data_IF_973570867101
#
_entry.id   IF_973570867101
#
_cell.length_a   1.000
_cell.length_b   1.000
_cell.length_c   1.000
_cell.angle_alpha   90.00
_cell.angle_beta   90.00
_cell.angle_gamma   90.00
#
_symmetry.space_group_name_H-M   'P 1'
#
loop_
_entity.id
_entity.type
_entity.pdbx_description
1 polymer ?
#
# COMPACT_ATOMS: atom_id res chain seq x y z
N UNK A 1 4.90 -27.79 9.55
CA UNK A 1 6.81 -27.56 9.42
C UNK A 1 6.83 -26.07 9.35
N UNK A 2 7.04 -25.31 10.26
CA UNK A 2 7.01 -24.25 10.24
C UNK A 2 7.82 -23.42 9.41
N UNK A 3 7.41 -22.93 8.29
CA UNK A 3 8.58 -22.11 7.47
C UNK A 3 9.30 -21.09 7.87
N UNK A 4 10.17 -21.47 8.76
CA UNK A 4 11.15 -20.83 8.86
C UNK A 4 11.99 -19.62 7.74
N UNK A 5 11.26 -18.70 8.54
CA UNK A 5 11.85 -17.19 7.71
C UNK A 5 13.61 -17.04 8.05
N UNK A 6 13.75 -15.98 7.42
CA UNK A 6 15.34 -15.49 7.53
C UNK A 6 15.30 -14.30 7.99
N UNK A 7 15.46 -13.85 9.48
CA UNK A 7 15.68 -12.76 9.56
C UNK A 7 17.16 -12.07 9.34
N UNK A 8 17.31 -10.73 8.64
CA UNK A 8 18.45 -10.18 8.07
C UNK A 8 18.19 -8.53 9.08
N UNK A 9 19.63 -8.60 9.69
CA UNK A 9 19.73 -7.18 10.58
C UNK A 9 19.72 -6.02 9.38
N UNK A 10 20.66 -6.46 8.58
CA UNK A 10 20.46 -5.19 7.12
C UNK A 10 21.12 -5.70 6.10
N UNK A 11 20.53 -5.42 5.19
CA UNK A 11 20.44 -5.81 3.54
C UNK A 11 20.39 -4.88 3.01
N UNK A 12 21.82 -4.64 1.65
CA UNK A 12 21.63 -3.56 1.41
C UNK A 12 22.51 -4.02 0.10
N UNK A 13 22.88 -3.44 -1.69
CA UNK A 13 23.22 -3.34 -2.52
C UNK A 13 22.35 -3.90 -3.68
N UNK A 14 22.54 -4.48 -4.76
CA UNK A 14 21.91 -5.03 -6.04
C UNK A 14 21.73 -6.03 -6.05
N UNK A 15 22.14 -7.59 -5.41
CA UNK A 15 21.96 -8.26 -5.88
C UNK A 15 20.68 -9.14 -5.57
N UNK A 16 19.88 -10.06 -6.48
CA UNK A 16 18.87 -10.91 -6.24
C UNK A 16 18.42 -11.80 -4.47
N UNK A 17 17.36 -11.40 -4.14
CA UNK A 17 17.06 -12.34 -3.00
C UNK A 17 15.83 -13.54 -3.40
N UNK A 18 16.44 -14.06 -3.22
CA UNK A 18 15.03 -15.87 -3.63
C UNK A 18 14.84 -15.98 -2.31
N UNK A 19 13.19 -15.83 -2.48
CA UNK A 19 13.00 -16.86 -1.14
C UNK A 19 12.08 -17.38 -1.36
N UNK A 20 12.00 -18.20 -2.17
CA UNK A 20 10.83 -19.30 -2.51
C UNK A 20 9.26 -19.39 -1.87
N UNK A 21 8.91 -19.90 -0.99
CA UNK A 21 8.06 -19.83 -0.11
C UNK A 21 8.14 -18.84 1.58
N UNK A 22 9.22 -18.76 1.58
CA UNK A 22 10.06 -17.77 3.04
C UNK A 22 9.45 -16.58 3.07
N UNK A 23 9.58 -16.44 4.35
CA UNK A 23 9.53 -14.89 5.01
C UNK A 23 10.85 -14.22 5.11
N UNK A 24 11.24 -13.21 4.60
CA UNK A 24 12.20 -12.34 4.73
C UNK A 24 12.37 -10.54 5.50
N UNK A 25 12.25 -11.36 6.87
CA UNK A 25 12.95 -9.82 7.72
C UNK A 25 14.04 -9.38 7.43
N UNK A 26 13.85 -7.80 7.67
CA UNK A 26 14.96 -6.54 7.25
C UNK A 26 14.49 -5.83 8.18
N UNK A 27 15.99 -5.09 8.36
CA UNK A 27 16.20 -4.10 9.64
C UNK A 27 16.17 -4.31 10.80
N UNK A 28 16.59 -5.37 11.64
CA UNK A 28 16.33 -5.86 12.51
C UNK A 28 17.52 -4.87 13.34
N UNK A 29 18.43 -4.34 12.61
CA UNK A 29 19.60 -3.41 13.48
C UNK A 29 19.12 -1.91 13.16
N UNK A 30 18.04 -1.75 13.05
CA UNK A 30 17.65 -0.06 13.16
C UNK A 30 18.19 0.77 12.05
N UNK A 31 19.11 0.57 11.04
CA UNK A 31 19.49 1.34 10.11
C UNK A 31 19.07 1.27 9.12
N UNK A 32 19.28 2.49 8.43
CA UNK A 32 19.00 2.48 6.81
C UNK A 32 19.32 2.30 6.36
N UNK A 33 18.75 1.43 5.30
CA UNK A 33 19.34 0.32 4.19
C UNK A 33 18.54 0.66 2.79
N UNK A 34 19.23 0.01 1.24
CA UNK A 34 18.87 0.66 0.45
C UNK A 34 18.93 -1.03 -0.57
N UNK A 35 18.06 -1.81 -0.84
CA UNK A 35 17.81 -2.57 -1.53
C UNK A 35 17.82 -2.14 -2.77
N UNK A 36 18.57 -2.36 -3.74
CA UNK A 36 19.13 -2.02 -4.88
C UNK A 36 18.54 -3.21 -6.07
N UNK A 37 18.68 -4.28 -5.64
CA UNK A 37 18.60 -5.68 -6.00
C UNK A 37 16.98 -5.98 -6.32
N UNK A 38 16.67 -7.06 -6.94
CA UNK A 38 15.17 -7.43 -6.84
C UNK A 38 15.04 -8.73 -5.59
N UNK A 39 13.81 -8.68 -5.00
CA UNK A 39 13.44 -9.56 -4.27
C UNK A 39 12.19 -10.19 -4.87
N UNK A 40 12.68 -11.74 -5.04
CA UNK A 40 11.95 -12.97 -6.31
C UNK A 40 11.62 -13.78 -5.44
N UNK A 41 10.44 -14.64 -5.80
CA UNK A 41 10.61 -16.50 -5.38
C UNK A 41 11.05 -17.01 -6.02
N UNK A 42 11.43 -16.89 -7.22
CA UNK A 42 12.43 -17.42 -7.98
C UNK A 42 12.05 -19.05 -8.29
N UNK A 43 10.39 -19.81 -7.85
CA UNK A 43 10.11 -20.50 -8.35
C UNK A 43 8.53 -20.69 -8.00
N UNK A 44 7.57 -21.68 -8.65
CA UNK A 44 6.21 -21.97 -8.56
C UNK A 44 5.83 -22.22 -7.18
N UNK A 45 4.71 -21.37 -6.65
CA UNK A 45 4.25 -21.75 -4.96
C UNK A 45 3.52 -20.46 -4.78
N UNK A 46 3.35 -20.77 -3.21
CA UNK A 46 2.83 -19.15 -2.26
C UNK A 46 3.14 -18.08 -2.31
N UNK A 47 4.57 -18.53 -2.84
CA UNK A 47 5.00 -17.22 -2.94
C UNK A 47 6.36 -16.60 -1.77
N UNK A 48 7.37 -15.88 -1.52
CA UNK A 48 7.35 -15.30 -0.10
C UNK A 48 7.26 -14.04 0.19
N UNK A 49 7.61 -14.21 1.22
CA UNK A 49 6.69 -12.63 1.90
C UNK A 49 8.07 -11.78 2.56
N UNK A 50 7.67 -10.44 2.81
CA UNK A 50 8.71 -9.68 3.40
C UNK A 50 8.37 -8.67 4.62
N UNK A 51 8.86 -8.83 5.75
CA UNK A 51 8.63 -8.05 6.89
C UNK A 51 9.52 -7.00 7.18
N UNK A 52 9.17 -6.07 7.32
CA UNK A 52 9.85 -4.82 8.17
C UNK A 52 10.03 -4.94 8.96
N UNK A 53 10.85 -4.71 9.63
CA UNK A 53 11.20 -4.42 11.11
C UNK A 53 12.08 -3.49 11.60
N UNK A 54 12.72 -3.37 12.94
CA UNK A 54 13.06 -2.22 13.46
C UNK A 54 12.98 -0.89 13.28
N UNK A 55 13.74 0.42 13.77
CA UNK A 55 13.38 1.61 13.63
C UNK A 55 13.30 2.16 12.45
N UNK A 56 14.60 1.74 11.76
CA UNK A 56 15.30 2.13 10.19
C UNK A 56 14.69 2.70 9.11
N UNK A 57 14.92 3.01 7.73
CA UNK A 57 13.75 2.94 6.54
C UNK A 57 14.58 1.85 5.78
N UNK A 58 14.09 0.96 5.21
CA UNK A 58 14.67 -0.14 4.12
C UNK A 58 14.00 0.79 2.92
N UNK A 59 14.66 0.96 2.02
CA UNK A 59 14.54 1.45 0.65
C UNK A 59 14.46 0.60 -0.24
N UNK A 60 13.37 0.12 -1.14
CA UNK A 60 13.44 -0.39 -2.36
C UNK A 60 13.54 0.57 -3.53
N UNK A 61 14.58 -0.22 -4.32
CA UNK A 61 14.25 0.56 -5.77
C UNK A 61 14.28 -0.28 -6.75
N UNK A 62 14.56 -1.57 -6.37
CA UNK A 62 14.15 -2.61 -7.38
C UNK A 62 12.50 -2.73 -8.15
N UNK A 63 12.58 -3.51 -9.02
CA UNK A 63 11.54 -3.97 -9.09
C UNK A 63 11.38 -5.24 -8.46
N UNK A 64 10.27 -4.93 -7.05
CA UNK A 64 10.28 -7.09 -6.87
C UNK A 64 9.04 -7.12 -7.32
N UNK A 65 9.02 -8.86 -7.39
CA UNK A 65 8.51 -9.83 -7.80
C UNK A 65 7.66 -11.01 -6.93
N UNK A 66 8.04 -10.66 -5.69
CA UNK A 66 7.53 -11.64 -4.52
C UNK A 66 6.24 -11.71 -4.82
N UNK A 67 5.46 -12.59 -4.46
CA UNK A 67 3.93 -12.85 -4.58
C UNK A 67 3.50 -12.86 -3.13
N UNK A 68 4.04 -13.01 -1.96
CA UNK A 68 3.96 -13.15 -0.75
C UNK A 68 3.44 -11.76 -0.38
N UNK A 69 2.74 -11.39 0.94
CA UNK A 69 2.61 -10.42 1.98
C UNK A 69 3.79 -9.18 2.09
N UNK A 70 3.14 -7.96 2.17
CA UNK A 70 4.38 -7.26 3.13
C UNK A 70 4.17 -6.42 3.89
N UNK A 71 4.39 -6.76 5.03
CA UNK A 71 4.35 -6.53 6.67
C UNK A 71 5.37 -5.53 6.74
N UNK A 72 4.71 -4.07 7.47
CA UNK A 72 5.39 -3.29 8.09
C UNK A 72 4.97 -3.23 9.35
N UNK A 73 6.34 -3.93 10.45
CA UNK A 73 6.03 -4.06 11.78
C UNK A 73 5.97 -3.22 12.34
N UNK A 74 7.36 -2.02 11.83
CA UNK A 74 7.88 -1.41 12.70
C UNK A 74 8.73 -0.20 11.84
N UNK A 75 9.11 0.99 11.72
CA UNK A 75 9.81 2.26 11.05
C UNK A 75 9.45 2.33 9.65
N UNK A 76 10.25 2.15 8.61
CA UNK A 76 9.97 2.71 7.01
C UNK A 76 10.18 1.70 6.27
N UNK A 77 9.02 1.27 5.37
CA UNK A 77 9.46 0.79 4.29
C UNK A 77 9.08 1.76 3.00
N UNK A 78 10.27 1.96 2.17
CA UNK A 78 9.46 3.17 0.98
C UNK A 78 10.44 2.70 -0.04
N UNK A 79 9.77 2.98 -1.19
CA UNK A 79 9.69 2.85 -2.60
C UNK A 79 9.97 3.96 -2.78
N UNK A 80 11.28 3.52 -4.02
CA UNK A 80 12.40 4.90 -4.79
C UNK A 80 12.25 4.78 -6.11
N UNK A 81 12.74 5.56 -7.07
CA UNK A 81 12.68 5.46 -8.45
C UNK A 81 11.78 4.78 -8.61
N UNK A 82 12.24 3.63 -9.18
CA UNK A 82 11.40 2.49 -10.25
C UNK A 82 10.98 1.36 -9.13
N UNK A 83 11.34 1.32 -7.80
CA UNK A 83 10.83 0.48 -6.67
C UNK A 83 9.38 0.32 -6.41
N UNK A 84 9.30 -1.03 -6.69
CA UNK A 84 7.78 -1.57 -6.73
C UNK A 84 7.73 -2.88 -6.12
N UNK A 85 6.59 -3.21 -5.39
CA UNK A 85 6.12 -4.48 -4.87
C UNK A 85 4.75 -4.91 -5.40
N UNK A 86 4.41 -4.87 -6.69
CA UNK A 86 3.24 -5.00 -6.82
C UNK A 86 2.67 -6.15 -7.19
N UNK A 87 3.50 -7.05 -7.18
CA UNK A 87 3.02 -8.30 -7.14
C UNK A 87 2.78 -9.16 -5.83
N UNK A 88 2.73 -8.25 -4.70
CA UNK A 88 2.42 -8.73 -3.46
C UNK A 88 1.37 -8.80 -3.10
N UNK A 89 0.55 -9.61 -2.43
CA UNK A 89 -0.59 -10.01 -2.68
C UNK A 89 -1.53 -9.03 -1.71
N UNK A 90 -0.74 -7.72 -0.76
CA UNK A 90 -1.17 -7.10 -0.29
C UNK A 90 -0.02 -6.05 1.37
N UNK A 91 -0.10 -4.85 1.35
CA UNK A 91 0.40 -4.18 2.34
C UNK A 91 0.14 -4.42 3.77
N UNK A 92 0.00 -4.79 4.50
CA UNK A 92 -0.06 -4.63 6.32
C UNK A 92 0.78 -3.86 7.00
N UNK A 93 0.34 -2.17 6.59
CA UNK A 93 0.80 -1.12 7.13
C UNK A 93 0.62 -0.95 8.85
N UNK A 94 1.27 -1.43 9.71
CA UNK A 94 1.02 -1.23 11.08
C UNK A 94 2.55 -0.25 11.55
N UNK A 95 2.89 0.50 10.40
CA UNK A 95 4.20 1.63 10.78
C UNK A 95 4.18 2.48 9.60
N UNK A 96 4.71 2.91 8.63
CA UNK A 96 5.14 3.61 7.80
C UNK A 96 5.63 3.09 6.33
N UNK A 97 5.16 3.19 5.36
CA UNK A 97 4.45 3.36 4.11
C UNK A 97 4.73 4.48 3.28
N UNK A 98 6.50 4.65 2.43
CA UNK A 98 6.37 6.02 1.86
C UNK A 98 6.56 5.39 0.44
N UNK A 99 6.07 5.91 -0.37
CA UNK A 99 6.32 6.26 -1.99
C UNK A 99 6.29 7.32 -2.01
N UNK A 100 6.57 8.61 -1.84
CA UNK A 100 6.96 9.82 -2.23
C UNK A 100 8.33 10.09 -3.18
N UNK A 101 8.97 8.57 -2.69
CA UNK A 101 10.49 8.60 -3.85
C UNK A 101 10.20 8.17 -4.91
N UNK A 102 9.04 7.46 -5.44
CA UNK A 102 8.57 6.74 -6.62
C UNK A 102 8.69 8.29 -7.64
N UNK A 103 9.77 7.91 -8.90
CA UNK A 103 9.43 8.75 -9.75
C UNK A 103 8.60 8.75 -11.14
N UNK A 104 8.13 7.16 -11.02
CA UNK A 104 6.93 7.31 -11.93
C UNK A 104 5.46 7.79 -11.93
N UNK A 105 5.75 8.55 -10.54
CA UNK A 105 4.07 9.14 -10.91
C UNK A 105 3.33 8.38 -10.34
N UNK A 106 3.20 7.03 -9.90
CA UNK A 106 2.65 6.03 -9.15
C UNK A 106 3.46 4.60 -8.68
N UNK A 107 2.36 4.09 -7.93
CA UNK A 107 3.08 3.05 -7.85
C UNK A 107 2.08 1.90 -6.76
N UNK A 108 1.64 0.45 -7.49
CA UNK A 108 0.40 0.01 -7.21
C UNK A 108 1.22 -0.91 -6.25
N UNK A 109 -0.42 -1.97 -5.84
CA UNK A 109 -0.54 -2.61 -4.30
C UNK A 109 -1.95 -3.50 -4.47
N UNK A 110 -1.75 -4.67 -4.31
CA UNK A 110 -2.81 -5.27 -4.60
C UNK A 110 -4.28 -4.79 -3.33
N UNK A 111 -3.73 -4.88 -2.43
CA UNK A 111 -4.48 -4.78 -1.37
C UNK A 111 -3.76 -3.36 -0.60
N UNK A 112 -4.46 -3.01 0.70
CA UNK A 112 -3.92 -2.20 2.09
C UNK A 112 -4.68 -2.34 2.99
N UNK A 113 -3.89 -2.67 4.34
CA UNK A 113 -4.41 -3.01 5.80
C UNK A 113 -3.35 -2.44 6.93
N UNK A 114 -4.41 -1.81 7.89
CA UNK A 114 -3.72 -1.63 8.94
C UNK A 114 -3.84 -0.22 9.40
N UNK A 115 -2.84 0.09 10.44
CA UNK A 115 -3.14 1.48 10.90
C UNK A 115 -1.94 2.45 10.83
N UNK A 116 -1.27 2.16 10.36
CA UNK A 116 0.08 3.14 10.18
C UNK A 116 -0.29 4.19 9.24
N UNK A 117 1.01 4.42 8.16
CA UNK A 117 0.84 5.83 8.22
C UNK A 117 1.35 5.62 6.30
N UNK A 118 0.95 6.44 5.54
CA UNK A 118 0.87 6.40 3.78
C UNK A 118 1.90 7.66 3.47
N UNK A 119 2.76 7.60 2.85
CA UNK A 119 3.26 9.08 2.47
C UNK A 119 3.43 8.97 0.94
N UNK A 120 2.64 9.38 0.70
CA UNK A 120 2.40 9.42 -1.16
C UNK A 120 3.13 10.50 -1.77
N UNK A 121 3.79 11.67 -1.04
CA UNK A 121 4.81 12.47 -1.63
C UNK A 121 3.28 13.14 -2.92
N UNK A 122 3.81 13.41 -3.91
CA UNK A 122 3.60 13.95 -5.37
C UNK A 122 2.68 12.26 -5.91
N UNK A 123 2.73 11.28 -5.58
CA UNK A 123 2.79 10.01 -6.17
C UNK A 123 0.96 9.50 -5.92
N UNK A 124 0.70 8.86 -7.03
CA UNK A 124 -0.87 7.93 -7.04
C UNK A 124 -0.31 7.05 -6.51
N UNK A 125 -0.85 6.18 -5.28
CA UNK A 125 -1.15 5.10 -4.97
C UNK A 125 -2.47 3.65 -5.63
N UNK A 126 -2.14 2.40 -6.33
CA UNK A 126 -3.02 2.11 -7.01
C UNK A 126 -3.52 0.59 -6.32
N UNK A 127 -3.90 0.61 -5.91
CA UNK A 127 -5.52 -0.57 -5.28
C UNK A 127 -5.62 -1.38 -6.34
N UNK A 128 -4.83 -2.26 -7.04
CA UNK A 128 -5.22 -3.21 -7.90
C UNK A 128 -6.72 -4.44 -7.11
N UNK A 129 -6.72 -4.87 -6.21
CA UNK A 129 -7.46 -5.83 -5.60
C UNK A 129 -7.72 -5.83 -3.90
N UNK A 130 -8.36 -4.86 -3.89
CA UNK A 130 -8.96 -4.34 -2.35
C UNK A 130 -9.45 -5.79 -2.23
N UNK A 131 -9.09 -6.67 -1.48
CA UNK A 131 -9.28 -8.18 -1.03
C UNK A 131 -9.13 -8.39 0.69
N UNK A 132 -10.56 -8.79 0.99
CA UNK A 132 -11.22 -9.22 2.50
C UNK A 132 -10.52 -10.46 2.67
N UNK A 133 -9.46 -11.15 1.96
CA UNK A 133 -8.49 -12.52 2.60
C UNK A 133 -7.28 -11.78 2.90
N UNK A 134 -6.85 -11.29 2.19
CA UNK A 134 -5.61 -10.25 2.80
C UNK A 134 -5.91 -9.55 4.05
N UNK A 135 -6.70 -8.50 3.89
CA UNK A 135 -7.18 -7.93 4.26
C UNK A 135 -7.38 -6.05 3.92
N UNK A 136 -8.61 -5.29 3.93
CA UNK A 136 -8.74 -4.40 3.06
C UNK A 136 -9.38 -3.30 3.70
N UNK A 137 -8.77 -3.07 4.81
CA UNK A 137 -9.38 -1.76 5.89
C UNK A 137 -8.13 -1.05 6.50
N UNK A 138 -7.90 0.10 5.72
CA UNK A 138 -7.14 1.06 6.19
C UNK A 138 -7.65 1.95 7.25
N UNK A 139 -6.99 1.87 8.29
CA UNK A 139 -7.11 2.53 9.88
C UNK A 139 -6.52 3.95 9.72
N UNK A 140 -5.71 4.22 8.93
CA UNK A 140 -4.42 4.74 9.19
C UNK A 140 -4.19 6.11 8.71
N UNK A 141 -3.58 7.17 8.36
CA UNK A 141 -3.55 8.09 7.55
C UNK A 141 -2.89 8.09 6.23
N UNK A 142 -3.00 8.46 5.16
CA UNK A 142 -2.36 8.93 3.74
C UNK A 142 -2.65 10.15 3.48
N UNK A 143 -1.14 10.29 3.61
CA UNK A 143 -1.00 11.97 3.10
C UNK A 143 0.02 12.41 2.20
N UNK A 144 -0.02 13.77 1.65
CA UNK A 144 1.11 14.06 0.39
C UNK A 144 -0.43 15.11 -0.78
N UNK A 145 0.26 15.75 -1.07
CA UNK A 145 -0.19 16.10 -2.74
C UNK A 145 -0.61 15.08 -3.73
N UNK A 146 -0.08 14.21 -3.42
CA UNK A 146 -0.66 12.49 -4.28
C UNK A 146 -1.80 11.99 -3.76
N UNK A 147 -2.32 10.84 -4.83
CA UNK A 147 -3.64 10.14 -4.56
C UNK A 147 -4.19 9.00 -4.72
N UNK A 148 -5.33 8.46 -4.50
CA UNK A 148 -5.44 6.99 -4.73
C UNK A 148 -6.21 6.45 -5.58
N UNK A 149 -5.97 5.49 -6.15
CA UNK A 149 -6.88 4.66 -7.18
C UNK A 149 -7.24 3.26 -6.53
N UNK A 150 -8.32 2.96 -6.74
CA UNK A 150 -8.92 1.66 -6.36
C UNK A 150 -9.26 1.01 -7.93
N UNK A 151 -8.52 0.43 -8.25
CA UNK A 151 -8.36 0.04 -9.72
C UNK A 151 -9.26 -1.57 -9.36
N UNK A 152 -9.32 -2.46 -8.68
CA UNK A 152 -9.94 -3.72 -8.79
C UNK A 152 -10.27 -3.82 -7.27
N UNK A 153 -11.42 -4.77 -6.88
CA UNK A 153 -11.86 -5.23 -5.81
C UNK A 153 -12.68 -4.03 -4.86
N UNK A 154 -12.39 -3.68 -3.83
CA UNK A 154 -12.94 -3.06 -2.65
C UNK A 154 -12.25 -2.65 -1.46
N UNK A 155 -11.92 -1.51 -1.43
CA UNK A 155 -10.64 -1.21 -0.54
C UNK A 155 -11.82 -0.05 0.23
N UNK A 156 -11.51 -0.42 1.95
CA UNK A 156 -12.14 0.44 3.41
C UNK A 156 -11.12 1.42 3.62
N UNK A 157 -11.17 2.89 3.53
CA UNK A 157 -10.36 3.80 4.31
C UNK A 157 -11.46 4.11 5.58
N UNK A 158 -11.51 3.40 6.45
CA UNK A 158 -11.62 4.10 8.00
C UNK A 158 -11.03 5.50 8.40
N UNK A 159 -9.74 5.64 8.45
CA UNK A 159 -8.83 6.30 9.36
C UNK A 159 -9.33 8.19 8.39
N UNK A 160 -8.50 9.03 8.74
CA UNK A 160 -8.67 10.55 8.50
C UNK A 160 -7.81 10.47 7.24
N UNK A 161 -7.72 10.40 6.17
CA UNK A 161 -6.66 10.90 5.32
C UNK A 161 -6.92 12.22 4.71
N UNK A 162 -5.63 12.56 4.40
CA UNK A 162 -5.13 14.57 4.37
C UNK A 162 -4.37 14.35 3.09
N UNK A 163 -4.18 13.56 2.30
CA UNK A 163 -4.07 13.81 1.04
C UNK A 163 -5.00 14.67 0.25
N UNK A 164 -4.25 15.74 -0.46
CA UNK A 164 -4.99 16.43 -1.60
C UNK A 164 -5.25 15.86 -3.19
N UNK A 165 -4.52 15.07 -3.00
CA UNK A 165 -4.71 14.42 -4.81
C UNK A 165 -6.21 13.80 -4.72
N UNK A 166 -6.72 13.61 -6.00
CA UNK A 166 -7.55 12.71 -5.78
C UNK A 166 -7.98 11.58 -6.00
N UNK A 167 -9.26 11.05 -4.99
CA UNK A 167 -9.79 9.70 -5.28
C UNK A 167 -10.17 9.10 -6.40
N UNK A 168 -9.34 8.25 -6.89
CA UNK A 168 -10.53 7.55 -8.21
C UNK A 168 -11.08 6.00 -7.53
N UNK A 169 -11.88 5.69 -8.39
CA UNK A 169 -12.94 4.28 -8.13
C UNK A 169 -12.80 4.04 -9.25
N UNK A 170 -12.73 2.96 -9.97
CA UNK A 170 -13.06 2.44 -11.49
C UNK A 170 -13.98 1.80 -11.19
N UNK A 171 -14.17 1.57 -12.67
CA UNK A 171 -15.71 0.40 -12.80
C UNK A 171 -15.05 -0.67 -12.57
N UNK A 172 -16.16 -1.50 -11.95
CA UNK A 172 -16.45 -2.88 -11.30
C UNK A 172 -15.49 -2.22 -10.41
N UNK A 173 -14.60 -1.35 -9.24
CA UNK A 173 -14.29 -1.58 -8.34
C UNK A 173 -14.88 -0.97 -7.36
N UNK A 174 -14.75 -0.80 -6.04
CA UNK A 174 -15.58 -0.54 -5.21
C UNK A 174 -14.62 0.41 -3.61
N UNK A 175 -15.13 1.60 -3.10
CA UNK A 175 -14.80 1.88 -2.54
C UNK A 175 -15.36 2.09 -1.10
N UNK A 176 -15.30 1.89 0.41
CA UNK A 176 -15.98 1.91 1.74
C UNK A 176 -15.37 2.55 2.04
N UNK A 177 -15.73 3.88 2.31
CA UNK A 177 -15.04 5.63 3.16
C UNK A 177 -15.99 6.00 4.29
N UNK A 178 -16.18 4.98 5.52
CA UNK A 178 -16.51 5.06 7.05
C UNK A 178 -15.53 6.39 7.36
N UNK A 179 -14.39 6.71 6.89
CA UNK A 179 -13.17 7.89 7.78
C UNK A 179 -13.61 9.09 6.57
N UNK A 180 -12.41 10.08 6.38
CA UNK A 180 -12.41 10.92 5.32
C UNK A 180 -11.23 10.88 4.69
N UNK A 181 -11.60 11.51 3.29
CA UNK A 181 -10.29 12.11 2.38
C UNK A 181 -10.53 13.62 1.90
N UNK A 182 -9.40 14.31 2.22
CA UNK A 182 -9.22 15.86 2.09
C UNK A 182 -9.29 15.88 0.74
N UNK A 183 -8.94 15.71 -0.25
CA UNK A 183 -9.19 15.59 -1.41
C UNK A 183 -10.48 15.07 -2.67
N UNK A 184 -10.51 15.42 -3.77
CA UNK A 184 -11.98 15.27 -4.13
C UNK A 184 -11.97 13.58 -4.60
N UNK A 185 -13.31 13.33 -4.88
CA UNK A 185 -13.39 11.56 -5.28
C UNK A 185 -13.86 11.70 -6.61
N UNK A 186 -13.64 10.86 -7.46
CA UNK A 186 -13.96 10.59 -8.87
C UNK A 186 -14.20 8.95 -8.81
N UNK A 187 -15.52 9.09 -9.05
CA UNK A 187 -16.18 7.29 -9.00
C UNK A 187 -17.05 6.86 -10.09
N UNK A 188 -16.41 5.83 -10.54
CA UNK A 188 -17.14 4.96 -11.37
C UNK A 188 -17.47 3.36 -11.35
N UNK A 189 -16.87 3.45 -10.17
CA UNK A 189 -17.76 2.05 -9.31
C UNK A 189 -18.08 2.22 -8.35
N UNK A 190 -18.61 1.55 -7.13
CA UNK A 190 -19.77 1.75 -6.15
C UNK A 190 -18.65 1.98 -5.04
N UNK A 191 -19.58 3.02 -4.78
CA UNK A 191 -18.50 4.40 -3.04
C UNK A 191 -19.72 4.12 -2.47
N UNK A 192 -19.37 3.68 -0.80
CA UNK A 192 -20.27 3.90 0.24
C UNK A 192 -19.31 4.64 0.96
N UNK A 193 -19.92 5.72 1.34
CA UNK A 193 -19.36 7.02 2.29
C UNK A 193 -20.33 7.36 3.34
N UNK A 194 -21.08 6.17 3.66
CA UNK A 194 -21.95 6.17 4.88
C UNK A 194 -21.38 6.61 6.13
N UNK A 195 -21.35 7.46 6.76
CA UNK A 195 -20.78 8.21 7.62
C UNK A 195 -19.04 8.83 7.73
N UNK A 196 -18.81 8.90 6.55
CA UNK A 196 -17.23 9.36 5.41
C UNK A 196 -17.11 10.73 5.27
N UNK A 197 -16.40 11.24 5.17
CA UNK A 197 -16.66 12.34 4.49
C UNK A 197 -15.58 12.85 3.21
N UNK A 198 -15.47 12.99 2.10
CA UNK A 198 -15.17 13.67 0.95
C UNK A 198 -15.45 15.68 0.84
N UNK A 199 -13.66 16.21 1.66
CA UNK A 199 -13.69 17.49 1.75
C UNK A 199 -13.36 17.97 0.34
N UNK A 200 -13.21 17.56 -1.22
CA UNK A 200 -13.19 17.78 -2.27
C UNK A 200 -14.01 17.49 -2.99
N UNK A 201 -14.46 18.17 -4.27
CA UNK A 201 -15.50 17.74 -5.31
C UNK A 201 -15.75 16.23 -5.36
N UNK A 202 -17.24 15.89 -5.65
CA UNK A 202 -17.59 14.38 -5.72
C UNK A 202 -17.89 14.88 -7.04
N UNK A 203 -17.10 13.88 -7.71
CA UNK A 203 -17.66 13.54 -9.43
C UNK A 203 -18.15 11.76 -9.26
N UNK A 204 -19.45 11.73 -10.17
CA UNK A 204 -19.78 10.17 -9.57
C UNK A 204 -20.72 9.58 -11.11
N UNK A 205 -20.13 8.62 -12.09
CA UNK A 205 -20.60 7.70 -12.76
C UNK A 205 -21.11 6.46 -12.50
N UNK A 206 -21.19 5.97 -11.23
CA UNK A 206 -20.98 4.64 -11.10
C UNK A 206 -21.80 5.05 -9.78
N UNK A 207 -21.81 4.19 -9.01
CA UNK A 207 -22.98 3.80 -7.80
C UNK A 207 -22.25 4.56 -6.24
N UNK A 208 -23.14 5.47 -6.21
CA UNK A 208 -22.50 6.22 -4.79
C UNK A 208 -23.81 5.81 -3.22
N UNK A 209 -23.64 5.75 -3.01
CA UNK A 209 -24.32 5.79 -0.75
C UNK A 209 -23.65 6.32 -0.35
N UNK A 210 -24.30 7.60 0.23
CA UNK A 210 -23.91 8.81 1.46
C UNK A 210 -24.60 9.16 2.64
N UNK A 211 -25.11 8.05 3.09
CA UNK A 211 -26.39 8.08 4.47
C UNK A 211 -25.75 8.29 5.36
N UNK A 212 -25.76 10.06 5.76
CA UNK A 212 -24.94 10.61 6.98
C UNK A 212 -23.65 10.69 6.66
N UNK A 213 -23.26 10.60 5.12
CA UNK A 213 -21.79 11.29 4.90
C UNK A 213 -21.98 12.69 4.63
N UNK A 214 -20.59 13.16 4.59
CA UNK A 214 -20.50 14.99 4.24
C UNK A 214 -19.66 14.74 2.69
N UNK A 215 -20.33 15.50 1.78
CA UNK A 215 -19.44 15.65 0.52
C UNK A 215 -19.77 17.06 0.25
N UNK A 216 -18.38 17.24 -0.28
CA UNK A 216 -18.39 19.19 -0.82
C UNK A 216 -18.80 19.43 -2.69
#
# INVERSE_FOLDING_TARGET
MTQDGVSIGSLSGAGTVVLGSKDLSVGALDKNDTISGVIEDGHAGSGGSVTKVGTGTTTLTGTDTYTGATTIDNGTLALSGTGSIAQSTGVQDNAAFDISGVTTGSSSIQSLNGAGTVALGGNTLDITNGNATFGNTFSGVASGSGGLTVSGGTETLSGANTYTGVTTVASGAGLSLPGSVAGALTTAGTTDVNGGTVAGTTTNTGTLTAEGGTLA
#
